data_IF_358773465353
#
_entry.id   IF_358773465353
#
_cell.length_a   1.000
_cell.length_b   1.000
_cell.length_c   1.000
_cell.angle_alpha   90.00
_cell.angle_beta   90.00
_cell.angle_gamma   90.00
#
_symmetry.space_group_name_H-M   'P 1'
#
loop_
_entity.id
_entity.type
_entity.pdbx_description
1 polymer ?
#
# COMPACT_ATOMS: atom_id res chain seq x y z
N UNK A 1 13.26 -63.02 10.28
CA UNK A 1 13.00 -62.19 11.04
C UNK A 1 13.12 -60.67 10.94
N UNK A 2 14.50 -60.16 10.45
CA UNK A 2 15.25 -58.85 10.26
C UNK A 2 13.93 -58.10 9.18
N UNK A 3 13.25 -59.25 7.68
CA UNK A 3 12.54 -58.64 7.06
C UNK A 3 10.96 -58.53 7.37
N UNK A 4 10.37 -58.80 8.41
CA UNK A 4 9.12 -58.92 8.84
C UNK A 4 8.91 -57.51 9.61
N UNK A 5 10.07 -57.31 10.75
CA UNK A 5 10.28 -56.08 10.99
C UNK A 5 10.03 -54.92 10.19
N UNK A 6 11.38 -54.97 9.17
CA UNK A 6 10.89 -53.82 7.96
C UNK A 6 9.67 -53.42 7.35
N UNK A 7 9.04 -54.42 6.79
CA UNK A 7 7.69 -54.27 6.46
C UNK A 7 6.67 -53.83 7.44
N UNK A 8 6.37 -54.49 8.62
CA UNK A 8 5.66 -53.79 9.91
C UNK A 8 6.33 -52.10 9.86
N UNK A 9 7.62 -51.70 10.27
CA UNK A 9 7.28 -50.40 9.86
C UNK A 9 7.69 -49.51 8.74
N UNK A 10 7.81 -50.27 7.59
CA UNK A 10 6.78 -49.31 6.33
C UNK A 10 5.52 -49.57 6.45
N UNK A 11 5.12 -50.41 7.01
CA UNK A 11 3.70 -50.32 6.71
C UNK A 11 3.35 -49.20 7.72
N UNK A 12 3.27 -49.26 8.96
CA UNK A 12 3.20 -48.63 9.84
C UNK A 12 2.94 -46.89 9.22
N UNK A 13 4.17 -46.35 8.73
CA UNK A 13 5.00 -45.42 8.23
C UNK A 13 3.97 -45.49 6.83
N UNK A 14 3.62 -45.92 6.15
CA UNK A 14 2.88 -45.66 4.75
C UNK A 14 1.78 -45.08 5.52
N UNK A 15 0.62 -45.94 6.29
CA UNK A 15 -0.57 -45.81 6.36
C UNK A 15 -1.00 -44.81 6.78
N UNK A 16 -0.17 -43.82 7.44
CA UNK A 16 -0.58 -42.17 7.57
C UNK A 16 -0.44 -40.86 6.50
N UNK A 17 0.79 -41.71 5.46
CA UNK A 17 1.26 -40.62 4.49
C UNK A 17 0.65 -41.05 3.24
N UNK A 18 0.02 -42.25 2.80
CA UNK A 18 -0.16 -42.54 1.35
C UNK A 18 -1.17 -42.07 1.61
N UNK A 19 -2.30 -41.60 2.27
CA UNK A 19 -3.90 -41.12 2.15
C UNK A 19 -3.54 -39.27 2.05
N UNK A 20 -2.60 -38.78 2.82
CA UNK A 20 -2.27 -37.56 2.56
C UNK A 20 -1.61 -37.23 1.34
N UNK A 21 -0.97 -38.08 0.52
CA UNK A 21 -0.32 -37.59 -0.27
C UNK A 21 -1.01 -38.32 -1.71
N UNK A 22 -1.64 -39.09 -1.41
CA UNK A 22 -3.27 -38.72 -2.36
C UNK A 22 -4.21 -37.92 -2.59
N UNK A 23 -4.33 -37.23 -0.73
CA UNK A 23 -5.23 -36.28 -1.05
C UNK A 23 -4.42 -35.06 -1.35
N UNK A 24 -3.95 -35.06 -1.19
CA UNK A 24 -2.86 -33.52 -1.25
C UNK A 24 -1.65 -33.23 -2.46
N UNK A 25 -1.65 -34.68 -3.17
CA UNK A 25 -0.50 -34.55 -4.10
C UNK A 25 -1.50 -34.57 -5.50
N UNK A 26 -2.47 -34.45 -5.85
CA UNK A 26 -3.23 -34.06 -6.52
C UNK A 26 -3.87 -32.55 -6.60
N UNK A 27 -3.93 -31.56 -5.49
CA UNK A 27 -4.17 -30.50 -5.20
C UNK A 27 -2.61 -29.93 -5.32
N UNK A 28 -1.48 -30.58 -5.23
CA UNK A 28 -0.23 -30.36 -5.48
C UNK A 28 0.06 -29.83 -6.77
N UNK A 29 -0.53 -30.83 -7.45
CA UNK A 29 0.10 -31.16 -8.82
C UNK A 29 -0.92 -29.87 -9.90
N UNK A 30 -2.15 -29.80 -9.13
CA UNK A 30 -3.19 -29.01 -9.76
C UNK A 30 -2.34 -27.08 -9.47
N UNK A 31 -1.86 -26.77 -8.39
CA UNK A 31 -1.54 -25.52 -8.18
C UNK A 31 0.59 -25.56 -8.71
N UNK A 32 1.17 -26.70 -9.40
CA UNK A 32 2.19 -26.36 -10.34
C UNK A 32 1.52 -25.86 -11.70
N UNK A 33 0.50 -26.69 -12.25
CA UNK A 33 -0.44 -26.08 -13.35
C UNK A 33 -0.58 -24.89 -12.87
N UNK A 34 -1.16 -24.55 -12.17
CA UNK A 34 -1.40 -23.12 -12.01
C UNK A 34 0.06 -21.71 -12.03
N UNK A 35 0.59 -22.76 -11.89
CA UNK A 35 2.19 -21.80 -11.55
C UNK A 35 2.48 -22.02 -12.94
N UNK A 36 2.49 -22.73 -13.66
CA UNK A 36 2.83 -22.60 -15.11
C UNK A 36 1.83 -21.79 -16.54
N UNK A 37 0.96 -21.58 -15.41
CA UNK A 37 0.06 -20.99 -16.62
C UNK A 37 0.55 -19.79 -16.50
N UNK A 38 0.24 -18.84 -14.96
CA UNK A 38 1.30 -17.40 -14.69
C UNK A 38 2.48 -17.72 -15.41
N UNK A 39 3.16 -18.58 -15.17
CA UNK A 39 5.02 -18.13 -16.02
C UNK A 39 4.23 -18.39 -17.42
N UNK A 40 3.16 -19.12 -18.15
CA UNK A 40 2.99 -18.71 -19.79
C UNK A 40 2.61 -17.75 -19.64
N UNK A 41 1.46 -17.11 -19.50
CA UNK A 41 0.85 -15.98 -19.53
C UNK A 41 1.92 -14.54 -19.89
N UNK A 42 3.19 -14.55 -18.17
CA UNK A 42 4.03 -13.76 -17.92
C UNK A 42 5.58 -13.72 -18.63
N UNK A 43 5.36 -15.05 -19.79
CA UNK A 43 6.74 -15.11 -20.80
C UNK A 43 6.01 -14.90 -22.20
N UNK A 44 4.74 -14.73 -22.23
CA UNK A 44 3.99 -14.50 -23.20
C UNK A 44 4.33 -15.79 -23.84
N UNK A 45 4.40 -16.90 -23.55
CA UNK A 45 4.56 -18.16 -24.24
C UNK A 45 3.81 -19.35 -23.74
N UNK A 46 3.51 -20.52 -25.12
CA UNK A 46 2.52 -21.50 -24.09
C UNK A 46 1.03 -21.56 -24.32
N UNK A 47 0.26 -22.26 -24.32
CA UNK A 47 -1.08 -22.13 -23.78
C UNK A 47 -1.55 -22.41 -22.57
N UNK A 48 -1.61 -20.73 -22.09
CA UNK A 48 -2.23 -20.95 -20.46
C UNK A 48 -3.51 -21.41 -20.46
N UNK A 49 -4.08 -21.35 -21.12
CA UNK A 49 -5.55 -22.04 -20.96
C UNK A 49 -5.62 -23.34 -20.93
N UNK A 50 -4.74 -24.00 -21.64
CA UNK A 50 -4.72 -25.00 -21.41
C UNK A 50 -3.97 -25.82 -20.09
N UNK A 51 -2.93 -24.87 -19.94
CA UNK A 51 -2.86 -25.20 -18.26
C UNK A 51 -3.80 -24.85 -17.17
N UNK A 52 -4.26 -24.20 -17.00
CA UNK A 52 -5.67 -23.95 -16.59
C UNK A 52 -6.53 -25.08 -16.68
N UNK A 53 -7.10 -25.58 -17.73
CA UNK A 53 -7.93 -26.95 -17.76
C UNK A 53 -7.19 -27.92 -17.03
N UNK A 54 -5.77 -28.31 -17.35
CA UNK A 54 -5.17 -29.32 -16.89
C UNK A 54 -4.99 -28.87 -14.93
N UNK A 55 -4.96 -28.16 -14.39
CA UNK A 55 -5.23 -27.30 -13.04
C UNK A 55 -6.44 -27.81 -12.64
N UNK A 56 -7.53 -27.59 -12.96
CA UNK A 56 -8.78 -27.70 -12.92
C UNK A 56 -9.02 -29.27 -12.93
N UNK A 57 -8.68 -30.06 -13.99
CA UNK A 57 -8.72 -31.53 -13.60
C UNK A 57 -7.92 -32.03 -12.88
N UNK A 58 -6.77 -31.91 -12.50
CA UNK A 58 -6.40 -32.38 -11.06
C UNK A 58 -7.22 -32.26 -10.17
N UNK A 59 -7.76 -31.27 -9.63
CA UNK A 59 -8.29 -30.54 -8.41
C UNK A 59 -9.38 -31.09 -8.17
N UNK A 60 -9.89 -32.06 -9.15
CA UNK A 60 -11.19 -32.82 -9.21
C UNK A 60 -12.90 -32.14 -9.53
N UNK A 61 -12.56 -30.82 -10.48
CA UNK A 61 -13.26 -30.03 -11.11
C UNK A 61 -13.24 -28.97 -9.78
N UNK A 62 -13.06 -29.04 -8.19
CA UNK A 62 -12.86 -27.97 -7.65
C UNK A 62 -11.69 -26.41 -7.85
N UNK A 63 -11.61 -25.59 -8.32
CA UNK A 63 -11.61 -24.72 -8.39
C UNK A 63 -10.46 -24.07 -7.30
N UNK A 64 -9.32 -24.13 -7.49
CA UNK A 64 -8.45 -23.30 -6.23
C UNK A 64 -8.47 -21.79 -6.29
N UNK A 65 -8.46 -21.79 -5.02
CA UNK A 65 -8.37 -20.30 -4.51
C UNK A 65 -6.99 -19.79 -5.75
N UNK A 66 -5.91 -20.15 -5.82
CA UNK A 66 -4.76 -19.15 -6.57
C UNK A 66 -5.78 -19.14 -8.83
N UNK A 67 -5.86 -20.58 -8.95
CA UNK A 67 -6.59 -20.39 -10.06
C UNK A 67 -7.80 -19.21 -10.51
N UNK A 68 -8.46 -18.46 -9.28
CA UNK A 68 -9.27 -17.54 -9.42
C UNK A 68 -8.98 -16.45 -9.18
N UNK A 69 -7.78 -16.43 -8.53
CA UNK A 69 -6.41 -15.27 -8.37
C UNK A 69 -5.96 -14.78 -10.00
N UNK A 70 -5.55 -16.34 -10.28
CA UNK A 70 -5.22 -15.65 -12.08
C UNK A 70 -5.92 -15.20 -12.77
N UNK A 71 -7.47 -16.21 -12.78
CA UNK A 71 -8.54 -15.68 -13.55
C UNK A 71 -9.11 -14.10 -13.54
N UNK A 72 -8.83 -13.84 -12.55
CA UNK A 72 -9.18 -12.32 -11.81
C UNK A 72 -7.78 -11.43 -12.52
N UNK A 73 -6.54 -11.66 -12.04
CA UNK A 73 -5.66 -10.98 -12.48
C UNK A 73 -5.60 -10.80 -14.45
N UNK A 74 -6.17 -12.10 -14.85
CA UNK A 74 -5.43 -12.26 -16.61
C UNK A 74 -6.87 -11.14 -16.75
N UNK A 75 -8.26 -11.48 -15.99
CA UNK A 75 -9.52 -10.15 -16.26
C UNK A 75 -9.30 -8.84 -16.29
N UNK A 76 -8.01 -8.69 -15.21
CA UNK A 76 -7.51 -7.62 -15.11
C UNK A 76 -7.05 -6.67 -16.05
N UNK A 77 -6.18 -7.20 -16.81
CA UNK A 77 -5.45 -6.98 -18.10
C UNK A 77 -6.28 -6.89 -19.41
N UNK A 78 -7.21 -8.07 -19.28
CA UNK A 78 -8.19 -8.10 -20.63
C UNK A 78 -9.17 -7.91 -21.02
N UNK A 79 -10.07 -7.98 -20.01
CA UNK A 79 -11.26 -7.16 -19.92
C UNK A 79 -11.71 -6.85 -18.47
N UNK A 80 -11.01 -5.54 -18.01
CA UNK A 80 -11.71 -5.79 -16.38
C UNK A 80 -13.30 -5.73 -15.90
N UNK A 81 -14.18 -5.24 -17.32
CA UNK A 81 -15.65 -5.06 -17.00
C UNK A 81 -16.23 -6.76 -16.15
N UNK A 82 -15.47 -7.83 -16.51
CA UNK A 82 -15.94 -9.28 -15.86
C UNK A 82 -14.99 -9.17 -14.34
N UNK A 83 -14.71 -7.92 -13.89
CA UNK A 83 -14.26 -8.73 -12.37
C UNK A 83 -14.91 -8.30 -11.29
N UNK A 84 -15.81 -7.74 -11.67
CA UNK A 84 -17.36 -7.90 -9.97
C UNK A 84 -17.53 -9.12 -10.29
N UNK A 85 -18.58 -9.32 -11.80
CA UNK A 85 -18.97 -10.84 -11.99
C UNK A 85 -17.98 -12.06 -11.82
N UNK A 86 -17.04 -12.26 -12.23
CA UNK A 86 -15.83 -13.12 -11.70
C UNK A 86 -15.78 -13.04 -9.95
N UNK A 87 -15.47 -12.42 -9.56
CA UNK A 87 -15.56 -11.87 -7.79
C UNK A 87 -16.12 -12.51 -7.00
N UNK A 88 -17.69 -12.23 -7.75
CA UNK A 88 -18.95 -12.66 -7.28
C UNK A 88 -19.00 -14.34 -7.30
N UNK A 89 -18.56 -14.70 -8.76
CA UNK A 89 -18.61 -16.16 -8.66
C UNK A 89 -17.38 -17.09 -7.89
N UNK A 90 -16.33 -16.43 -7.59
CA UNK A 90 -15.49 -16.89 -7.04
C UNK A 90 -15.71 -17.25 -5.03
N UNK A 91 -16.29 -15.70 -4.74
CA UNK A 91 -17.05 -16.08 -3.75
C UNK A 91 -18.26 -16.86 -3.31
N UNK A 92 -18.52 -17.08 -4.10
CA UNK A 92 -19.74 -18.22 -3.81
C UNK A 92 -19.15 -19.33 -3.82
N UNK A 93 -18.24 -20.20 -4.33
CA UNK A 93 -16.99 -20.82 -3.88
C UNK A 93 -16.02 -21.26 -3.02
N UNK A 94 -15.57 -19.80 -3.04
CA UNK A 94 -14.36 -19.52 -1.92
C UNK A 94 -14.88 -17.74 -1.37
N UNK A 95 -15.16 -17.61 -0.68
CA UNK A 95 -16.00 -16.61 0.05
C UNK A 95 -14.90 -15.84 0.68
N UNK A 96 -13.31 -16.43 0.97
CA UNK A 96 -12.20 -15.81 0.97
C UNK A 96 -11.47 -14.41 0.23
N UNK A 97 -12.34 -14.88 -0.85
CA UNK A 97 -11.84 -14.41 -2.18
C UNK A 97 -12.30 -12.93 -1.94
N UNK A 98 -13.73 -12.65 -1.93
CA UNK A 98 -14.49 -11.38 -1.61
C UNK A 98 -13.83 -10.62 -0.48
N UNK A 99 -12.70 -10.78 -0.21
CA UNK A 99 -11.92 -9.86 0.80
C UNK A 99 -10.11 -9.28 -0.31
N UNK A 100 -10.16 -9.92 -1.71
CA UNK A 100 -9.73 -9.01 -3.11
C UNK A 100 -10.33 -8.34 -3.43
N UNK A 101 -11.80 -7.66 -2.65
CA UNK A 101 -12.21 -6.78 -3.53
C UNK A 101 -12.02 -5.24 -3.51
N UNK A 102 -11.43 -5.02 -2.34
CA UNK A 102 -11.00 -3.97 -2.09
C UNK A 102 -9.18 -3.61 -2.89
N UNK A 103 -8.68 -4.20 -3.11
CA UNK A 103 -7.53 -4.40 -3.81
C UNK A 103 -7.74 -4.16 -5.41
N UNK A 104 -8.91 -4.73 -5.99
CA UNK A 104 -9.09 -4.95 -7.19
C UNK A 104 -9.88 -3.88 -7.11
N UNK A 105 -10.79 -3.50 -6.64
CA UNK A 105 -11.56 -1.80 -6.67
C UNK A 105 -10.52 -0.59 -6.64
N UNK A 106 -9.56 -0.64 -5.78
CA UNK A 106 -8.11 0.82 -6.35
C UNK A 106 -7.63 -0.21 -7.81
N UNK A 107 -7.25 -0.65 -7.74
CA UNK A 107 -6.39 -1.51 -9.10
C UNK A 107 -7.32 -0.18 -10.18
N UNK A 108 -8.69 -0.62 -10.62
CA UNK A 108 -9.69 -0.15 -11.12
C UNK A 108 -9.64 0.97 -11.14
N UNK A 109 -9.98 1.48 -9.80
CA UNK A 109 -9.87 3.09 -9.65
C UNK A 109 -8.71 3.84 -10.21
N UNK A 110 -7.41 2.92 -10.40
CA UNK A 110 -5.73 4.17 -10.39
C UNK A 110 -6.45 3.78 -12.52
N UNK A 111 -7.07 2.91 -12.70
CA UNK A 111 -7.20 3.27 -14.39
C UNK A 111 -8.67 3.75 -14.65
N UNK A 112 -9.36 4.77 -13.68
CA UNK A 112 -10.23 5.64 -14.12
C UNK A 112 -11.88 4.54 -14.12
N UNK A 113 -11.65 3.63 -13.99
CA UNK A 113 -13.43 2.79 -13.82
C UNK A 113 -13.86 2.80 -12.93
N UNK A 114 -14.35 3.80 -12.56
CA UNK A 114 -14.97 4.21 -11.33
C UNK A 114 -15.93 3.13 -10.44
N UNK A 115 -16.62 3.41 -11.99
CA UNK A 115 -18.16 2.47 -11.99
C UNK A 115 -17.94 0.74 -11.19
N UNK A 116 -16.61 0.26 -11.75
CA UNK A 116 -16.56 -1.27 -11.55
C UNK A 116 -15.86 -1.34 -10.34
N UNK A 117 -14.90 -0.65 -10.31
CA UNK A 117 -14.36 -0.15 -9.06
C UNK A 117 -15.11 -0.09 -7.43
N UNK A 118 -16.48 0.77 -8.09
CA UNK A 118 -17.77 0.60 -6.96
C UNK A 118 -18.74 -0.85 -6.89
N UNK A 119 -18.79 -1.03 -8.20
CA UNK A 119 -19.31 -2.70 -7.88
C UNK A 119 -18.32 -4.03 -7.51
N UNK A 120 -17.63 -3.64 -7.75
CA UNK A 120 -15.53 -4.73 -7.15
C UNK A 120 -16.09 -4.41 -5.82
N UNK A 121 -16.14 -3.07 -4.99
CA UNK A 121 -15.74 -2.88 -3.59
C UNK A 121 -17.11 -3.16 -2.80
N UNK A 122 -18.24 -3.38 -3.49
CA UNK A 122 -19.83 -3.39 -2.99
C UNK A 122 -19.69 -4.87 -2.67
N UNK A 123 -18.66 -5.99 -3.27
CA UNK A 123 -19.21 -7.30 -2.84
C UNK A 123 -17.84 -7.67 -1.41
N UNK A 124 -17.37 -6.58 -0.63
CA UNK A 124 -16.87 -7.03 0.34
C UNK A 124 -17.66 -7.52 1.40
N UNK A 125 -17.29 -8.61 2.30
CA UNK A 125 -18.52 -8.78 2.71
C UNK A 125 -18.29 -7.83 4.30
N UNK A 126 -18.83 -6.63 4.69
CA UNK A 126 -18.62 -6.34 6.03
C UNK A 126 -19.95 -6.52 6.79
N UNK A 127 -19.84 -6.07 7.80
CA UNK A 127 -21.17 -6.00 8.64
C UNK A 127 -21.75 -4.62 8.62
N UNK A 128 -22.84 -4.49 8.27
CA UNK A 128 -23.30 -3.07 8.58
C UNK A 128 -23.30 -2.59 9.54
N UNK A 129 -22.36 -2.35 10.37
CA UNK A 129 -22.50 -1.51 12.11
C UNK A 129 -22.11 0.00 12.00
N UNK A 130 -22.80 0.80 12.41
CA UNK A 130 -22.63 2.33 12.02
C UNK A 130 -21.31 2.83 13.23
N UNK A 131 -20.91 2.02 14.23
CA UNK A 131 -20.12 2.00 15.78
C UNK A 131 -18.67 1.42 14.92
N UNK A 132 -19.15 0.55 14.07
CA UNK A 132 -17.63 0.44 13.20
C UNK A 132 -16.89 1.07 12.16
N UNK A 133 -15.59 1.07 12.51
CA UNK A 133 -14.67 2.21 11.38
C UNK A 133 -14.44 1.29 10.58
N UNK A 134 -14.14 0.12 10.68
CA UNK A 134 -13.91 -0.73 8.31
C UNK A 134 -15.51 -0.43 8.18
N UNK A 135 -16.65 -0.03 8.57
CA UNK A 135 -18.13 -0.12 7.40
C UNK A 135 -18.14 1.07 7.74
N UNK A 136 -17.66 2.02 8.24
CA UNK A 136 -17.97 3.65 8.04
C UNK A 136 -16.66 3.79 6.71
N UNK A 137 -15.44 3.34 6.78
CA UNK A 137 -14.43 3.44 6.22
C UNK A 137 -14.92 2.60 4.65
N UNK A 138 -15.46 1.95 4.68
CA UNK A 138 -16.10 1.20 3.40
C UNK A 138 -17.10 1.93 2.77
N UNK A 139 -18.10 2.12 3.56
CA UNK A 139 -19.57 3.55 3.27
C UNK A 139 -18.62 4.85 2.29
N UNK A 140 -17.19 5.54 3.20
CA UNK A 140 -17.09 6.14 2.58
C UNK A 140 -16.03 5.98 0.92
N UNK A 141 -15.30 4.74 1.01
CA UNK A 141 -15.03 4.59 -0.64
C UNK A 141 -15.80 4.38 -1.04
N UNK A 142 -17.03 3.66 -1.28
CA UNK A 142 -18.11 3.29 -1.95
C UNK A 142 -19.00 4.76 -2.56
N UNK A 143 -18.85 5.72 -2.00
CA UNK A 143 -19.49 7.23 -1.89
C UNK A 143 -18.07 7.97 -2.70
N UNK A 144 -17.05 7.70 -2.34
CA UNK A 144 -15.69 8.56 -3.29
C UNK A 144 -15.69 7.77 -4.75
N UNK A 145 -15.77 6.40 -4.70
CA UNK A 145 -16.16 5.54 -6.09
C UNK A 145 -17.01 6.75 -7.08
N UNK A 146 -18.13 6.59 -6.29
CA UNK A 146 -19.25 7.20 -7.02
C UNK A 146 -19.14 8.72 -7.53
N UNK A 147 -18.40 9.68 -6.42
CA UNK A 147 -18.31 10.99 -7.08
C UNK A 147 -17.15 11.42 -7.79
N UNK A 148 -15.81 10.52 -8.06
CA UNK A 148 -14.98 10.48 -8.68
C UNK A 148 -15.75 9.88 -9.86
N UNK A 149 -17.04 8.90 -10.59
CA UNK A 149 -17.62 8.28 -11.73
C UNK A 149 -18.34 9.55 -12.29
N UNK A 150 -19.02 10.35 -11.33
CA UNK A 150 -19.75 10.96 -11.50
C UNK A 150 -21.68 10.54 -11.34
N UNK A 151 -21.15 9.22 -11.17
CA UNK A 151 -23.01 8.26 -10.88
C UNK A 151 -23.51 8.47 -9.23
N UNK A 152 -24.45 8.01 -8.97
CA UNK A 152 -25.58 7.64 -7.84
C UNK A 152 -24.86 8.69 -7.12
N UNK A 153 -24.72 10.25 -7.27
CA UNK A 153 -24.51 11.23 -6.49
C UNK A 153 -25.17 11.42 -5.16
N UNK A 154 -26.23 11.38 -5.67
CA UNK A 154 -27.34 11.34 -3.98
C UNK A 154 -27.40 10.44 -3.20
N UNK A 155 -27.01 9.42 -3.56
CA UNK A 155 -27.00 7.94 -2.47
C UNK A 155 -25.60 8.22 -2.01
N UNK A 156 -24.46 8.33 -3.39
CA UNK A 156 -23.38 8.81 -2.55
C UNK A 156 -23.21 9.91 -1.42
N UNK A 157 -24.21 10.88 -1.12
CA UNK A 157 -24.10 11.78 -0.36
C UNK A 157 -25.09 11.12 0.68
N UNK A 158 -26.08 10.37 0.58
CA UNK A 158 -26.41 9.80 1.69
C UNK A 158 -25.59 9.33 2.88
N UNK A 159 -24.97 8.16 1.89
CA UNK A 159 -23.87 7.11 2.34
C UNK A 159 -23.01 8.12 3.65
N UNK A 160 -22.40 9.16 2.68
CA UNK A 160 -21.36 9.79 3.53
C UNK A 160 -21.80 10.97 4.63
N UNK A 161 -23.25 11.09 4.38
CA UNK A 161 -23.45 11.96 5.38
C UNK A 161 -24.07 10.70 6.51
N UNK A 162 -24.31 9.56 6.73
CA UNK A 162 -24.73 8.70 7.53
C UNK A 162 -23.39 8.41 8.26
N UNK A 163 -22.07 8.04 7.59
CA UNK A 163 -20.91 8.17 8.43
C UNK A 163 -20.41 9.99 9.07
N UNK A 164 -20.76 10.55 8.66
CA UNK A 164 -19.93 12.11 9.14
C UNK A 164 -21.13 12.22 10.53
N UNK A 165 -22.56 11.30 10.36
CA UNK A 165 -23.26 11.65 12.00
C UNK A 165 -22.58 10.15 12.73
N UNK A 166 -22.48 9.35 12.25
CA UNK A 166 -21.59 8.02 13.25
C UNK A 166 -20.14 8.10 13.80
N UNK A 167 -19.74 8.88 13.05
CA UNK A 167 -18.14 9.56 13.84
C UNK A 167 -18.22 10.22 14.61
N UNK A 168 -17.25 10.12 16.19
CA UNK A 168 -17.24 10.39 17.18
C UNK A 168 -16.89 12.27 16.92
N UNK A 169 -17.10 13.00 17.30
CA UNK A 169 -16.59 14.21 17.50
C UNK A 169 -15.24 14.95 17.40
N UNK A 170 -14.52 13.49 18.02
CA UNK A 170 -13.11 13.76 18.48
C UNK A 170 -12.42 13.02 17.27
N UNK A 171 -12.72 12.11 16.64
CA UNK A 171 -12.30 11.39 15.81
C UNK A 171 -11.63 12.29 14.19
N UNK A 172 -10.74 13.60 14.82
CA UNK A 172 -10.33 14.75 13.62
C UNK A 172 -10.22 14.21 12.40
N UNK A 173 -8.99 13.53 12.79
CA UNK A 173 -8.50 12.59 11.34
C UNK A 173 -8.93 12.50 10.69
N UNK A 174 -10.02 11.24 10.82
CA UNK A 174 -10.97 10.29 10.32
C UNK A 174 -11.68 11.10 9.83
N UNK A 175 -12.29 11.80 10.71
CA UNK A 175 -13.46 13.33 10.11
C UNK A 175 -12.82 13.85 8.64
N UNK A 176 -12.22 14.40 8.40
CA UNK A 176 -11.27 15.20 7.90
C UNK A 176 -11.75 14.32 6.11
N UNK A 177 -11.16 13.54 5.98
CA UNK A 177 -11.45 12.15 5.05
C UNK A 177 -12.98 12.25 4.63
N UNK A 178 -13.47 11.91 5.64
CA UNK A 178 -15.14 11.93 4.94
C UNK A 178 -15.53 13.21 4.90
N UNK A 179 -15.32 14.43 5.57
CA UNK A 179 -15.48 15.92 5.06
C UNK A 179 -15.25 16.47 3.19
N UNK A 180 -14.02 15.53 2.91
CA UNK A 180 -13.27 15.45 1.97
C UNK A 180 -14.27 15.07 0.62
N UNK A 181 -14.65 14.05 1.34
CA UNK A 181 -15.90 12.90 0.05
C UNK A 181 -16.80 14.17 0.02
N UNK A 182 -17.63 14.08 0.94
CA UNK A 182 -19.01 14.91 1.03
C UNK A 182 -18.67 16.24 0.22
N UNK A 183 -17.79 17.28 0.28
CA UNK A 183 -17.33 18.54 -0.40
C UNK A 183 -17.03 17.83 -1.76
N UNK A 184 -16.58 16.96 -2.26
CA UNK A 184 -16.23 16.31 -3.62
C UNK A 184 -17.45 16.05 -4.25
N UNK A 185 -18.60 15.54 -3.54
CA UNK A 185 -20.13 14.91 -3.86
C UNK A 185 -20.62 16.17 -3.71
N UNK A 186 -20.70 17.48 -3.08
CA UNK A 186 -21.50 18.47 -3.44
C UNK A 186 -21.42 19.25 -4.33
N UNK A 187 -19.60 19.53 -4.65
CA UNK A 187 -19.25 20.24 -5.99
C UNK A 187 -19.41 19.29 -7.40
N UNK A 188 -19.97 18.19 -7.34
CA UNK A 188 -20.22 17.55 -8.61
C UNK A 188 -21.96 17.58 -8.11
N UNK A 189 -21.92 17.98 -7.35
CA UNK A 189 -24.04 18.33 -7.36
C UNK A 189 -24.39 19.70 -7.80
N UNK A 190 -23.23 20.21 -7.98
CA UNK A 190 -23.47 21.89 -8.28
C UNK A 190 -23.85 22.54 -7.36
N UNK A 191 -23.29 22.10 -6.19
CA UNK A 191 -23.36 22.98 -4.53
C UNK A 191 -22.29 23.37 -4.39
N UNK A 192 -21.15 24.25 -4.95
CA UNK A 192 -19.83 24.80 -4.76
C UNK A 192 -19.47 25.77 -3.26
N UNK A 193 -20.75 26.41 -2.96
CA UNK A 193 -20.61 27.15 -1.66
C UNK A 193 -20.93 26.05 -0.73
N UNK A 194 -21.49 25.16 -0.61
CA UNK A 194 -21.51 24.02 0.49
C UNK A 194 -20.65 22.90 0.66
N UNK A 195 -19.99 22.70 -0.78
CA UNK A 195 -18.53 22.30 -0.40
C UNK A 195 -17.25 23.29 -0.33
N UNK A 196 -16.95 24.35 -0.43
CA UNK A 196 -16.26 24.97 0.35
C UNK A 196 -16.01 24.49 1.50
N UNK A 197 -17.34 24.91 2.31
CA UNK A 197 -17.70 24.82 3.93
C UNK A 197 -16.60 23.73 4.10
N UNK A 198 -17.27 22.54 3.69
CA UNK A 198 -17.03 21.33 4.28
C UNK A 198 -14.99 20.90 3.92
N UNK A 199 -14.82 21.54 2.61
CA UNK A 199 -13.67 21.52 2.53
C UNK A 199 -12.52 22.27 3.01
N UNK A 200 -12.88 23.46 3.69
CA UNK A 200 -12.44 24.33 4.85
C UNK A 200 -12.35 23.84 6.16
N UNK A 201 -13.45 23.05 6.41
CA UNK A 201 -12.91 22.47 7.61
C UNK A 201 -12.38 21.51 7.85
N UNK A 202 -12.64 20.35 6.58
CA UNK A 202 -11.64 19.61 5.81
C UNK A 202 -9.92 19.74 6.54
N UNK A 203 -9.47 20.74 5.37
CA UNK A 203 -8.49 20.86 5.82
C UNK A 203 -7.75 21.73 7.56
N UNK A 204 -8.69 22.27 7.97
CA UNK A 204 -8.33 23.07 9.56
C UNK A 204 -8.44 21.40 10.43
N UNK A 205 -8.53 20.63 9.99
CA UNK A 205 -8.69 19.36 10.79
C UNK A 205 -7.31 18.86 10.36
N UNK A 206 -7.32 18.80 9.30
CA UNK A 206 -5.89 18.39 8.65
C UNK A 206 -4.53 18.92 8.94
N UNK A 207 -4.55 20.35 9.04
CA UNK A 207 -3.49 21.05 9.38
C UNK A 207 -3.10 20.90 11.11
N UNK A 208 -4.58 21.04 11.96
CA UNK A 208 -4.32 20.89 13.21
C UNK A 208 -3.54 19.42 13.60
N UNK A 209 -4.26 18.32 13.09
CA UNK A 209 -3.69 16.92 13.31
C UNK A 209 -2.37 16.75 13.02
N UNK A 210 -2.06 17.57 12.01
CA UNK A 210 -0.40 17.49 11.51
C UNK A 210 0.50 18.31 12.61
N UNK A 211 0.10 19.46 13.36
CA UNK A 211 0.50 20.33 14.05
C UNK A 211 0.55 19.91 15.56
N UNK A 212 -0.12 19.02 15.66
CA UNK A 212 -0.03 18.08 16.89
C UNK A 212 0.88 17.00 17.14
N UNK A 213 1.04 15.91 15.86
CA UNK A 213 1.76 15.18 15.41
C UNK A 213 3.19 15.93 15.31
N UNK A 214 3.36 16.76 14.77
CA UNK A 214 4.84 17.75 14.78
C UNK A 214 5.30 17.68 16.19
N UNK A 215 4.46 18.67 16.90
CA UNK A 215 4.82 19.33 18.04
C UNK A 215 5.15 17.61 19.19
N UNK A 216 4.61 16.73 18.89
CA UNK A 216 4.80 15.04 19.84
C UNK A 216 5.63 14.51 19.48
N UNK A 217 6.15 14.65 18.10
CA UNK A 217 7.44 14.34 17.60
C UNK A 217 8.68 15.05 18.40
N UNK A 218 8.62 16.36 18.25
CA UNK A 218 9.56 17.85 18.44
C UNK A 218 9.61 17.16 20.49
N UNK A 219 8.75 17.04 20.79
CA UNK A 219 9.19 16.89 22.30
C UNK A 219 9.46 15.56 22.68
N UNK A 220 9.66 14.32 21.94
CA UNK A 220 9.76 12.92 22.07
C UNK A 220 11.35 13.22 21.84
N UNK A 221 11.97 14.02 20.54
CA UNK A 221 13.52 13.83 20.37
C UNK A 221 14.03 14.66 20.97
N UNK A 222 13.42 15.92 21.31
CA UNK A 222 13.83 16.48 22.41
C UNK A 222 14.81 15.53 23.95
N UNK A 223 13.40 14.68 24.25
CA UNK A 223 13.64 14.08 25.73
C UNK A 223 14.53 13.01 25.32
N UNK A 224 14.65 12.34 24.06
CA UNK A 224 15.88 11.29 23.27
C UNK A 224 17.21 12.02 23.75
N UNK A 225 17.24 13.57 23.32
CA UNK A 225 18.44 13.67 23.00
C UNK A 225 18.98 14.76 24.31
N UNK A 226 18.24 15.21 25.03
CA UNK A 226 18.13 15.10 26.86
C UNK A 226 18.27 13.66 27.30
N UNK A 227 18.50 12.26 27.38
CA UNK A 227 18.67 11.20 27.56
C UNK A 227 19.71 10.92 27.41
N UNK A 228 20.62 11.10 25.86
CA UNK A 228 21.90 10.50 25.28
C UNK A 228 22.60 11.70 25.84
N UNK A 229 22.02 12.88 25.80
CA UNK A 229 23.09 14.00 26.72
C UNK A 229 23.45 13.45 28.53
N UNK A 230 22.82 13.41 29.08
CA UNK A 230 22.30 12.97 30.46
C UNK A 230 23.30 11.60 29.90
N UNK A 231 23.01 10.21 29.67
CA UNK A 231 23.88 9.16 29.50
C UNK A 231 25.29 9.25 28.82
N UNK A 232 25.94 10.17 28.25
CA UNK A 232 27.06 10.79 27.87
C UNK A 232 28.17 11.69 29.00
N UNK A 233 27.55 12.45 29.26
CA UNK A 233 28.04 13.02 30.34
C UNK A 233 28.02 11.96 31.74
N UNK A 234 26.99 10.90 32.15
CA UNK A 234 27.65 9.82 33.05
C UNK A 234 29.05 9.08 32.76
N UNK A 235 29.16 9.04 31.29
CA UNK A 235 30.45 8.45 30.77
C UNK A 235 31.56 8.66 30.76
N UNK A 236 31.65 10.18 30.78
CA UNK A 236 32.60 10.96 30.44
C UNK A 236 32.94 11.43 32.10
N UNK A 237 32.22 11.37 33.20
CA UNK A 237 32.30 11.23 34.55
C UNK A 237 33.07 10.50 35.00
N UNK A 238 32.61 9.25 34.17
CA UNK A 238 32.95 7.38 34.86
C UNK A 238 34.40 7.73 34.48
N UNK A 239 34.75 8.11 32.79
CA UNK A 239 36.18 8.02 32.60
C UNK A 239 36.97 8.90 33.29
N UNK A 240 36.77 10.05 33.58
CA UNK A 240 37.60 10.71 34.09
C UNK A 240 37.94 10.37 35.77
N UNK A 241 36.66 9.77 36.05
CA UNK A 241 37.37 8.94 37.74
C UNK A 241 38.54 8.31 37.24
N UNK A 242 38.31 7.11 36.40
CA UNK A 242 39.12 6.11 36.32
C UNK A 242 40.45 5.83 35.84
N UNK A 243 40.80 7.57 34.89
CA UNK A 243 41.78 7.74 34.78
C UNK A 243 42.58 8.59 35.63
N UNK A 244 41.43 9.10 37.05
CA UNK A 244 42.55 9.98 38.23
C UNK A 244 42.87 8.70 39.03
N UNK A 245 42.25 7.25 38.86
CA UNK A 245 42.56 6.21 39.55
C UNK A 245 44.23 5.43 39.03
N UNK A 246 43.94 5.99 37.77
CA UNK A 246 45.19 5.32 37.39
C UNK A 246 46.55 6.00 37.32
N UNK A 247 46.18 7.17 37.37
CA UNK A 247 47.27 7.92 37.53
C UNK A 247 48.19 8.22 38.30
N UNK A 248 47.17 7.84 39.92
CA UNK A 248 48.10 7.50 41.17
C UNK A 248 48.78 6.63 41.47
N UNK A 249 49.22 5.11 40.46
CA UNK A 249 49.13 3.93 40.73
C UNK A 249 50.09 3.32 40.08
N UNK A 250 51.21 4.35 39.13
CA UNK A 250 52.17 3.73 38.17
C UNK A 250 53.69 4.41 38.54
N UNK A 251 54.61 3.89 39.17
CA UNK A 251 55.90 4.62 40.05
C UNK A 251 56.06 4.38 38.84
N UNK A 252 57.07 5.77 37.85
CA UNK A 252 58.27 5.52 37.00
C UNK A 252 59.22 4.68 37.22
N UNK A 253 59.15 3.80 36.14
CA UNK A 253 60.31 3.34 35.45
C UNK A 253 60.65 3.22 33.73
N UNK A 254 61.85 4.52 33.52
CA UNK A 254 62.32 4.88 32.26
C UNK A 254 62.77 3.60 31.48
N UNK A 255 62.04 3.85 30.24
CA UNK A 255 62.78 3.10 29.10
C UNK A 255 62.97 3.22 27.54
N UNK A 256 63.50 4.35 27.50
CA UNK A 256 63.99 4.41 25.55
C UNK A 256 64.45 3.47 24.75
N UNK A 257 63.30 3.05 23.90
CA UNK A 257 64.06 2.54 22.91
C UNK A 257 63.38 2.22 21.49
N UNK A 258 63.43 2.76 20.47
CA UNK A 258 62.62 3.27 19.11
C UNK A 258 62.50 1.82 18.11
N UNK A 259 61.52 1.98 17.21
CA UNK A 259 61.40 1.60 16.37
C UNK A 259 60.45 2.16 15.64
N UNK A 260 60.37 2.73 14.41
CA UNK A 260 60.78 2.43 13.06
C UNK A 260 59.08 2.41 12.51
N UNK A 261 59.06 2.97 11.04
CA UNK A 261 57.57 3.15 10.06
C UNK A 261 57.26 2.11 9.68
N UNK A 262 55.92 2.04 9.46
CA UNK A 262 55.74 1.11 8.25
C UNK A 262 54.44 1.81 7.29
N UNK A 263 54.55 1.72 6.51
CA UNK A 263 53.60 2.52 5.49
C UNK A 263 52.33 1.48 4.90
N UNK A 264 51.28 1.95 4.44
CA UNK A 264 50.33 1.32 3.99
C UNK A 264 49.77 1.84 3.15
N UNK A 265 49.79 0.90 2.06
CA UNK A 265 49.56 0.73 0.34
C UNK A 265 47.93 1.15 0.39
N UNK A 266 47.82 2.35 -0.36
CA UNK A 266 46.36 2.38 -1.07
C UNK A 266 46.46 0.67 -2.12
N UNK A 267 45.53 0.35 -2.53
CA UNK A 267 45.38 -0.22 -3.77
C UNK A 267 44.17 -0.09 -4.28
N UNK A 268 44.08 0.45 -5.53
CA UNK A 268 43.27 1.11 -6.64
C UNK A 268 42.06 -0.32 -6.81
N UNK A 269 40.76 0.11 -6.67
CA UNK A 269 39.22 -0.73 -7.60
C UNK A 269 39.22 0.26 -8.49
N UNK A 270 39.33 0.07 -9.51
CA UNK A 270 39.30 -0.16 -11.05
C UNK A 270 38.01 -0.16 -10.92
N UNK A 271 36.93 0.71 -11.46
CA UNK A 271 35.25 0.44 -11.87
C UNK A 271 35.18 0.62 -13.09
N UNK A 272 35.27 -0.31 -13.87
CA UNK A 272 34.97 -0.46 -15.43
C UNK A 272 33.67 0.06 -15.88
N UNK A 273 33.15 1.27 -16.03
CA UNK A 273 32.49 1.50 -17.51
C UNK A 273 31.42 0.17 -18.09
N UNK A 274 29.80 0.68 -17.31
CA UNK A 274 28.60 -0.07 -17.97
C UNK A 274 28.21 1.31 -18.94
N UNK A 275 28.15 0.71 -19.98
CA UNK A 275 27.39 1.97 -20.81
C UNK A 275 25.72 1.35 -20.60
N UNK A 276 25.19 3.00 -20.47
CA UNK A 276 23.60 2.87 -20.61
C UNK A 276 23.35 3.25 -21.83
N UNK A 277 23.26 1.99 -22.32
CA UNK A 277 22.02 2.38 -23.54
C UNK A 277 20.42 3.03 -23.03
N UNK A 278 20.15 3.98 -23.54
CA UNK A 278 18.96 4.83 -23.25
C UNK A 278 17.97 4.63 -24.34
N UNK A 279 17.64 2.59 -23.67
CA UNK A 279 16.46 1.66 -24.02
C UNK A 279 15.07 2.49 -23.34
N UNK A 280 14.64 2.94 -23.69
CA UNK A 280 13.47 3.71 -23.36
C UNK A 280 12.20 2.66 -22.80
N UNK A 281 12.78 1.73 -22.15
CA UNK A 281 11.60 0.43 -21.65
C UNK A 281 10.42 0.90 -21.66
N UNK A 282 9.54 0.97 -22.65
CA UNK A 282 8.04 0.67 -22.19
C UNK A 282 7.35 -0.48 -21.28
N UNK A 283 7.04 -0.18 -20.46
CA UNK A 283 6.21 -1.16 -19.57
C UNK A 283 4.83 -1.75 -19.90
N UNK A 284 4.68 -3.06 -19.74
CA UNK A 284 3.23 -4.06 -19.83
C UNK A 284 2.18 -3.31 -20.32
N UNK A 285 2.19 -2.60 -19.27
CA UNK A 285 1.16 -1.49 -19.39
C UNK A 285 0.79 -0.40 -20.29
N UNK A 286 2.34 -0.01 -21.68
CA UNK A 286 2.27 0.58 -22.37
C UNK A 286 2.73 1.89 -22.01
N UNK A 287 2.74 2.57 -20.34
CA UNK A 287 3.51 3.39 -20.20
C UNK A 287 4.83 3.40 -20.09
N UNK A 288 5.47 4.16 -20.04
CA UNK A 288 7.31 4.49 -20.08
C UNK A 288 7.61 3.65 -18.75
N UNK A 289 8.54 3.21 -18.51
CA UNK A 289 9.25 3.06 -16.93
C UNK A 289 9.29 3.96 -16.62
N UNK A 290 9.58 5.29 -17.07
CA UNK A 290 9.85 6.56 -16.45
C UNK A 290 8.43 7.15 -15.77
N UNK A 291 7.26 6.91 -16.49
CA UNK A 291 6.22 7.45 -16.01
C UNK A 291 5.71 6.91 -14.15
N UNK A 292 5.88 4.82 -14.89
CA UNK A 292 5.34 4.66 -13.59
C UNK A 292 6.73 5.19 -12.48
N UNK A 293 7.86 5.05 -12.12
CA UNK A 293 8.41 5.36 -11.73
C UNK A 293 8.50 6.50 -10.50
N UNK A 294 7.98 7.81 -11.62
CA UNK A 294 7.21 8.88 -11.02
C UNK A 294 5.81 8.37 -10.28
N UNK A 295 5.26 7.67 -10.76
CA UNK A 295 4.03 7.32 -10.11
C UNK A 295 4.29 7.26 -8.53
N UNK A 296 5.59 5.96 -8.44
CA UNK A 296 5.44 5.29 -7.21
C UNK A 296 6.31 6.23 -6.27
N UNK A 297 7.37 6.86 -6.84
CA UNK A 297 7.78 8.80 -6.21
C UNK A 297 7.12 9.53 -5.15
N UNK A 298 6.23 9.50 -6.17
CA UNK A 298 4.78 10.38 -5.51
C UNK A 298 4.48 9.45 -4.81
N UNK A 299 3.90 8.65 -4.86
CA UNK A 299 3.07 7.57 -4.22
C UNK A 299 4.55 7.49 -2.47
N UNK A 300 5.39 7.76 -2.44
CA UNK A 300 6.37 7.57 -1.53
C UNK A 300 6.16 8.59 -0.15
N UNK A 301 5.10 9.61 -1.01
CA UNK A 301 5.35 10.63 0.37
C UNK A 301 3.76 10.93 0.57
N UNK A 302 3.04 9.66 1.58
CA UNK A 302 1.98 9.75 2.31
C UNK A 302 0.78 11.20 2.30
N UNK A 303 1.85 12.28 2.94
CA UNK A 303 1.63 13.84 3.61
C UNK A 303 1.56 14.59 2.70
N UNK A 304 2.13 14.47 1.50
CA UNK A 304 2.05 15.31 0.16
C UNK A 304 0.92 14.64 -0.34
N UNK A 305 0.88 13.54 -0.91
CA UNK A 305 -0.33 12.85 -1.85
C UNK A 305 -1.84 13.31 -1.31
N UNK A 306 -2.05 13.05 0.69
CA UNK A 306 -2.93 13.25 1.16
C UNK A 306 -3.68 14.77 0.73
N UNK A 307 -2.34 15.61 1.12
CA UNK A 307 -2.61 17.32 1.17
C UNK A 307 -2.65 17.43 -0.32
N UNK A 308 -2.28 16.73 -1.39
CA UNK A 308 -2.21 17.07 -2.63
C UNK A 308 -3.83 17.17 -3.20
N UNK A 309 -4.82 15.78 -2.89
CA UNK A 309 -5.77 15.57 -3.36
C UNK A 309 -6.83 16.81 -2.80
N UNK A 310 -6.60 17.23 -1.56
CA UNK A 310 -7.42 18.20 -1.04
C UNK A 310 -7.53 19.38 -1.64
N UNK A 311 -6.11 19.49 -2.27
CA UNK A 311 -5.61 21.09 -2.54
C UNK A 311 -6.45 21.33 -3.94
N UNK A 312 -6.83 20.11 -4.52
CA UNK A 312 -6.90 19.99 -5.87
C UNK A 312 -8.21 20.31 -5.90
N UNK A 313 -8.97 19.59 -4.75
CA UNK A 313 -10.49 19.31 -5.05
C UNK A 313 -10.92 20.68 -4.62
N UNK A 314 -10.09 21.06 -3.47
CA UNK A 314 -10.54 22.85 -3.08
C UNK A 314 -10.64 23.86 -4.52
N UNK A 315 -9.63 23.94 -5.10
CA UNK A 315 -8.41 24.79 -6.68
C UNK A 315 -10.36 24.06 -7.24
N UNK A 316 -10.30 23.34 -7.51
CA UNK A 316 -11.92 22.78 -8.47
C UNK A 316 -13.00 23.67 -7.76
N UNK A 317 -13.46 23.32 -6.81
CA UNK A 317 -14.51 23.92 -6.12
C UNK A 317 -14.29 25.71 -5.93
N UNK A 318 -13.21 26.55 -5.73
CA UNK A 318 -13.25 27.51 -6.08
C UNK A 318 -13.02 28.26 -7.73
N UNK A 319 -12.54 27.52 -8.64
CA UNK A 319 -12.72 27.42 -9.76
C UNK A 319 -14.65 27.87 -10.27
N UNK A 320 -15.25 26.91 -9.30
CA UNK A 320 -16.83 26.51 -9.57
C UNK A 320 -17.61 27.60 -9.25
N UNK A 321 -16.93 28.71 -7.78
CA UNK A 321 -16.94 29.67 -7.51
C UNK A 321 -16.78 30.70 -8.17
N UNK A 322 -16.22 31.02 -9.38
CA UNK A 322 -15.39 32.14 -9.91
C UNK A 322 -13.95 33.00 -8.91
N UNK A 323 -13.59 32.25 -7.89
CA UNK A 323 -12.54 32.60 -7.24
C UNK A 323 -11.33 31.88 -7.69
N UNK A 324 -10.73 32.57 -8.97
CA UNK A 324 -9.68 32.26 -9.93
C UNK A 324 -8.38 32.53 -9.10
N UNK A 325 -8.06 33.50 -8.31
CA UNK A 325 -6.82 34.13 -7.71
C UNK A 325 -6.71 32.81 -6.63
N UNK A 326 -7.56 32.43 -6.17
CA UNK A 326 -7.69 31.55 -5.07
C UNK A 326 -7.55 29.98 -5.29
N UNK A 327 -8.04 30.25 -6.23
CA UNK A 327 -7.58 28.26 -6.93
C UNK A 327 -6.87 27.87 -7.55
N UNK A 328 -5.66 29.46 -7.84
CA UNK A 328 -4.44 28.90 -8.39
C UNK A 328 -3.25 29.17 -7.27
N UNK A 329 -3.44 29.70 -6.10
CA UNK A 329 -2.76 29.46 -4.84
C UNK A 329 -2.56 28.29 -4.58
N UNK A 330 -3.47 27.29 -4.95
CA UNK A 330 -3.70 25.91 -4.34
C UNK A 330 -3.10 25.14 -5.59
N UNK A 331 -3.29 25.85 -6.78
CA UNK A 331 -2.40 24.94 -7.89
C UNK A 331 -1.11 24.96 -8.21
N UNK A 332 -0.69 26.18 -7.65
CA UNK A 332 0.41 26.57 -7.57
C UNK A 332 1.40 25.76 -6.27
N UNK A 333 0.82 25.63 -5.75
CA UNK A 333 1.24 25.00 -4.09
C UNK A 333 1.11 23.57 -4.59
N UNK A 334 0.47 22.68 -5.52
CA UNK A 334 0.71 21.24 -6.29
C UNK A 334 1.85 21.58 -7.09
N UNK A 335 1.95 22.19 -7.96
CA UNK A 335 3.31 22.49 -9.03
C UNK A 335 4.60 22.50 -7.85
N UNK A 336 4.95 23.27 -6.71
CA UNK A 336 5.52 23.64 -5.90
C UNK A 336 6.48 22.09 -5.62
N UNK A 337 4.97 21.28 -5.07
CA UNK A 337 5.04 20.04 -4.63
C UNK A 337 5.61 19.10 -5.65
N UNK A 338 5.40 18.95 -6.61
CA UNK A 338 5.83 18.28 -7.77
C UNK A 338 4.43 17.68 -7.86
N UNK A 339 3.36 17.93 -7.45
CA UNK A 339 2.15 16.97 -7.76
C UNK A 339 1.62 17.19 -8.93
N UNK A 340 0.63 16.59 -9.83
CA UNK A 340 -0.10 16.68 -10.92
C UNK A 340 -1.36 17.51 -10.38
N UNK A 341 -1.69 19.04 -11.30
CA UNK A 341 -1.93 19.80 -10.92
C UNK A 341 -3.41 19.89 -12.15
N UNK A 342 -3.89 18.55 -12.14
CA UNK A 342 -4.51 17.83 -13.10
C UNK A 342 -5.52 16.92 -12.36
N UNK A 343 -6.38 16.55 -13.77
CA UNK A 343 -7.52 15.06 -12.72
C UNK A 343 -6.40 13.76 -12.42
N UNK A 344 -5.43 13.84 -13.52
CA UNK A 344 -4.50 12.32 -12.58
C UNK A 344 -4.26 11.85 -11.15
N UNK A 345 -4.82 12.72 -10.29
CA UNK A 345 -4.08 12.86 -9.28
C UNK A 345 -4.72 12.03 -8.22
N UNK A 346 -5.59 10.98 -9.09
CA UNK A 346 -6.55 10.25 -8.06
C UNK A 346 -6.37 9.09 -8.58
#
# INVERSE_FOLDING_TARGET
MKWITRFTVLAAIALPIVPVLIAEGRNEIARWYVAAAVNALHLKQGDHDALMRKAVEWSDGEELTDAWRYRLAIAMQSDPSRIPALLKEAGESKPVLLRDSQALAQELADYEQFRLAYETQSLLPIEEDLSDAVYLSHLNQLAYFRSLGNFDLESALEDIEKVLKAVPADAEFSRSAYLDTRAWILYRLGRPGEALVDMEKCLSLVEQALSERLTAIQVKLSDEVGSALASNRDRTEKQNDATKTKTEAEPETGSNDGRSAAEVSSSDFDRTRYGTSDDESITEAGLPVAELAKRQQIRSRPAAVLGGTLYYHRAMILLALEREDDAEEDLDWLREQNLPADGTLF
#
